data_IF_579975896639
#
_entry.id   IF_579975896639
#
_cell.length_a   1.000
_cell.length_b   1.000
_cell.length_c   1.000
_cell.angle_alpha   90.00
_cell.angle_beta   90.00
_cell.angle_gamma   90.00
#
_symmetry.space_group_name_H-M   'P 1'
#
loop_
_entity.id
_entity.type
_entity.pdbx_description
1 polymer ?
#
# COMPACT_ATOMS: atom_id res chain seq x y z
N UNK A 1 -8.71 12.21 22.77
CA UNK A 1 -8.91 10.98 21.76
C UNK A 1 -7.59 11.38 20.83
N UNK A 2 -6.66 10.54 20.70
CA UNK A 2 -5.83 11.07 19.55
C UNK A 2 -5.85 10.00 17.87
N UNK A 3 -6.60 8.63 18.51
CA UNK A 3 -7.08 7.58 17.76
C UNK A 3 -8.04 6.43 18.27
N UNK A 4 -8.24 5.85 17.03
CA UNK A 4 -9.52 5.43 17.42
C UNK A 4 -8.78 4.13 16.21
N UNK A 5 -9.57 2.64 16.96
CA UNK A 5 -9.34 2.06 15.78
C UNK A 5 -10.44 1.03 16.43
N UNK A 6 -11.19 0.13 15.15
CA UNK A 6 -12.12 -1.13 15.25
C UNK A 6 -12.18 -1.88 14.22
N UNK A 7 -12.05 -3.51 15.51
CA UNK A 7 -11.66 -4.40 14.89
C UNK A 7 -13.36 -5.22 14.34
N UNK A 8 -13.55 -6.08 14.74
CA UNK A 8 -14.59 -6.98 14.80
C UNK A 8 -15.29 -7.35 15.65
N UNK A 9 -16.47 -6.55 15.88
CA UNK A 9 -17.05 -6.72 17.26
C UNK A 9 -16.42 -5.58 18.73
N UNK A 10 -15.45 -5.46 18.38
CA UNK A 10 -14.99 -4.51 19.67
C UNK A 10 -14.10 -2.73 18.64
N UNK A 11 -13.79 -2.13 20.03
CA UNK A 11 -13.52 -0.90 19.74
C UNK A 11 -12.23 -0.85 20.84
N UNK A 12 -11.29 0.57 20.36
CA UNK A 12 -9.90 0.97 20.76
C UNK A 12 -9.95 2.06 20.80
N UNK A 13 -9.59 2.70 21.54
CA UNK A 13 -8.99 4.34 22.12
C UNK A 13 -8.03 4.64 22.47
N UNK A 14 -7.35 5.41 22.21
CA UNK A 14 -6.03 6.13 22.22
C UNK A 14 -6.16 7.41 22.57
N UNK A 15 -5.70 7.51 23.96
CA UNK A 15 -5.86 8.98 24.73
C UNK A 15 -4.02 9.78 24.44
N UNK A 16 -4.54 10.85 24.51
CA UNK A 16 -3.13 12.14 24.38
C UNK A 16 -2.13 11.89 25.99
N UNK A 17 -2.50 11.00 26.82
CA UNK A 17 -2.17 10.56 27.90
C UNK A 17 -0.83 9.63 27.29
N UNK A 18 -1.48 8.41 26.22
CA UNK A 18 -0.97 7.20 26.21
C UNK A 18 -1.49 6.24 26.80
N UNK A 19 -3.02 6.23 27.44
CA UNK A 19 -3.48 5.67 27.63
C UNK A 19 -4.33 4.86 26.55
N UNK A 20 -4.98 3.06 26.73
CA UNK A 20 -5.47 2.81 26.00
C UNK A 20 -7.05 2.05 26.88
N UNK A 21 -8.10 2.50 25.24
CA UNK A 21 -9.66 2.04 26.33
C UNK A 21 -9.80 1.35 25.46
N UNK A 22 -11.03 0.18 25.76
CA UNK A 22 -11.44 -1.03 25.16
C UNK A 22 -13.29 -1.21 25.00
N UNK A 23 -13.71 -1.35 24.21
CA UNK A 23 -14.92 -2.02 24.41
C UNK A 23 -15.88 -3.17 23.30
N UNK A 24 -16.75 -3.76 23.77
CA UNK A 24 -17.45 -4.92 22.80
C UNK A 24 -17.50 -5.72 22.81
N UNK A 25 -16.91 -6.66 21.84
CA UNK A 25 -16.72 -8.34 22.29
C UNK A 25 -15.59 -8.11 22.72
N UNK A 26 -15.18 -9.71 23.60
CA UNK A 26 -14.46 -10.05 24.44
C UNK A 26 -14.31 -11.36 24.58
N UNK A 27 -14.79 -12.40 24.27
CA UNK A 27 -14.83 -13.96 23.53
C UNK A 27 -13.43 -14.74 23.87
N UNK A 28 -12.20 -13.59 23.19
CA UNK A 28 -10.93 -14.38 22.86
C UNK A 28 -9.89 -13.11 23.82
N UNK A 29 -10.39 -12.21 24.67
CA UNK A 29 -9.23 -11.49 25.62
C UNK A 29 -8.90 -10.12 24.71
N UNK A 30 -9.45 -9.66 23.24
CA UNK A 30 -9.66 -8.81 22.40
C UNK A 30 -9.73 -6.87 23.27
N UNK A 31 -10.20 -7.34 24.27
CA UNK A 31 -10.30 -5.90 25.42
C UNK A 31 -9.02 -5.73 25.90
N UNK A 32 -7.84 -6.71 25.69
CA UNK A 32 -6.80 -6.84 26.67
C UNK A 32 -6.69 -6.20 28.43
N UNK A 33 -7.86 -6.36 29.07
CA UNK A 33 -8.08 -6.31 30.24
C UNK A 33 -8.32 -7.06 31.24
N UNK A 34 -7.21 -8.26 30.81
CA UNK A 34 -7.56 -9.20 31.40
C UNK A 34 -8.57 -10.73 31.56
N UNK A 35 -9.38 -10.22 31.21
CA UNK A 35 -11.07 -10.60 31.07
C UNK A 35 -11.07 -11.17 29.83
N UNK A 36 -12.37 -12.31 29.30
CA UNK A 36 -12.94 -12.59 28.23
C UNK A 36 -14.50 -12.07 28.50
N UNK A 37 -14.78 -11.18 28.86
CA UNK A 37 -16.21 -10.93 29.08
C UNK A 37 -16.51 -9.69 28.37
N UNK A 38 -17.15 -9.63 27.51
CA UNK A 38 -17.51 -8.42 26.75
C UNK A 38 -18.09 -7.02 27.52
N UNK A 39 -17.57 -6.10 27.19
CA UNK A 39 -17.94 -4.78 27.94
C UNK A 39 -18.97 -3.56 26.76
N UNK A 40 -20.02 -3.57 26.89
CA UNK A 40 -20.92 -2.53 26.59
C UNK A 40 -20.20 -1.08 26.98
N UNK A 41 -19.39 -1.05 27.95
CA UNK A 41 -18.86 0.55 28.11
C UNK A 41 -16.99 0.09 27.90
N UNK A 42 -16.47 1.44 27.77
CA UNK A 42 -14.95 1.66 27.56
C UNK A 42 -14.00 1.20 29.07
N UNK A 43 -13.40 -0.18 28.48
CA UNK A 43 -12.26 -0.23 29.91
C UNK A 43 -11.27 -0.37 29.62
N UNK A 44 -10.41 0.32 30.44
CA UNK A 44 -8.76 0.55 30.40
C UNK A 44 -7.87 -0.56 30.40
N UNK A 45 -7.04 -0.86 29.90
CA UNK A 45 -6.09 -1.82 29.49
C UNK A 45 -4.84 -1.17 30.33
N UNK A 46 -4.84 -1.24 31.80
CA UNK A 46 -3.83 -1.10 32.54
C UNK A 46 -2.49 -1.96 32.32
N UNK A 47 -2.26 -2.80 31.64
CA UNK A 47 -0.91 -3.10 31.11
C UNK A 47 0.23 -1.90 30.23
N UNK A 48 -0.53 -1.23 30.02
CA UNK A 48 -0.19 -0.31 28.85
C UNK A 48 0.04 0.85 28.87
N UNK A 49 1.16 1.24 28.77
CA UNK A 49 1.00 2.85 29.23
C UNK A 49 2.29 3.14 28.21
N UNK A 50 2.00 4.91 27.55
CA UNK A 50 3.18 5.17 26.61
C UNK A 50 2.74 4.90 25.22
N UNK A 51 1.25 4.51 25.11
CA UNK A 51 1.19 3.86 23.68
C UNK A 51 1.05 4.99 22.74
N UNK A 52 1.41 5.06 21.89
CA UNK A 52 1.49 6.17 20.49
C UNK A 52 0.74 5.93 19.52
N UNK A 53 0.55 3.98 19.44
CA UNK A 53 -0.17 3.87 18.10
C UNK A 53 -0.81 2.66 18.20
N UNK A 54 -2.16 2.68 18.15
CA UNK A 54 -2.88 1.09 18.09
C UNK A 54 -3.39 0.64 16.95
N UNK A 55 -3.46 -0.69 16.46
CA UNK A 55 -4.47 -1.37 15.48
C UNK A 55 -5.62 -2.62 15.90
N UNK A 56 -6.36 -2.75 15.41
CA UNK A 56 -7.56 -3.63 16.02
C UNK A 56 -7.49 -4.56 14.65
N UNK A 57 -7.56 -5.63 14.16
CA UNK A 57 -7.74 -6.95 13.57
C UNK A 57 -9.11 -7.26 13.81
N UNK A 58 -9.40 -8.37 13.60
CA UNK A 58 -10.38 -9.19 13.93
C UNK A 58 -10.83 -9.32 15.37
N UNK A 59 -9.99 -10.07 16.21
CA UNK A 59 -10.24 -10.35 17.31
C UNK A 59 -8.82 -10.21 18.41
N UNK A 60 -8.29 -9.34 17.49
CA UNK A 60 -6.81 -9.37 17.99
C UNK A 60 -6.68 -7.98 17.90
N UNK A 61 -5.24 -7.58 18.64
CA UNK A 61 -5.11 -6.38 18.75
C UNK A 61 -3.46 -5.50 18.57
N UNK A 62 -2.85 -4.47 18.33
CA UNK A 62 -1.50 -4.25 18.52
C UNK A 62 -1.54 -2.63 18.75
N UNK A 63 -0.51 -3.05 19.77
CA UNK A 63 -0.28 -1.05 20.08
C UNK A 63 1.45 -1.09 19.88
N UNK A 64 2.10 0.24 20.00
CA UNK A 64 3.55 0.66 19.83
C UNK A 64 3.58 1.75 21.04
N UNK A 65 4.44 1.04 22.19
CA UNK A 65 4.79 1.80 22.97
C UNK A 65 6.26 2.45 22.80
N UNK A 66 6.27 3.40 23.87
CA UNK A 66 7.65 3.92 23.94
C UNK A 66 7.97 4.91 22.60
N UNK A 67 7.38 5.55 21.90
CA UNK A 67 7.75 6.13 20.57
C UNK A 67 8.15 5.03 20.05
N UNK A 68 7.52 3.79 19.69
CA UNK A 68 8.01 2.91 18.65
C UNK A 68 9.59 1.68 18.95
N UNK A 69 9.82 1.65 20.38
CA UNK A 69 10.50 0.67 21.07
C UNK A 69 10.18 -0.55 21.17
N UNK A 70 9.01 -0.53 21.49
CA UNK A 70 8.36 -2.30 21.66
C UNK A 70 6.87 -2.11 21.01
N UNK A 71 6.41 -3.38 20.55
CA UNK A 71 5.13 -3.61 19.98
C UNK A 71 4.88 -4.94 20.43
N UNK A 72 3.56 -4.36 21.35
CA UNK A 72 2.53 -5.30 22.06
C UNK A 72 1.27 -5.70 21.50
N UNK A 73 0.82 -6.69 21.76
CA UNK A 73 -0.48 -7.37 21.02
C UNK A 73 -1.53 -8.49 22.20
N UNK A 74 -2.48 -8.50 21.90
CA UNK A 74 -2.98 -9.51 22.38
C UNK A 74 -4.63 -9.66 22.12
N UNK A 75 -5.30 -10.86 22.81
CA UNK A 75 -6.63 -10.99 21.93
C UNK A 75 -6.75 -12.51 21.76
N UNK A 76 -7.35 -13.06 20.50
CA UNK A 76 -7.41 -14.46 19.53
C UNK A 76 -5.49 -14.34 18.70
N UNK A 77 -4.96 -15.95 18.78
CA UNK A 77 -3.54 -16.25 18.39
C UNK A 77 -3.81 -17.64 17.58
N UNK A 78 -4.61 -18.04 17.27
CA UNK A 78 -4.89 -18.73 17.03
C UNK A 78 -3.40 -19.29 15.36
N UNK A 79 -3.87 -18.30 14.94
CA UNK A 79 -2.84 -18.25 13.53
C UNK A 79 -1.18 -17.15 13.85
N UNK A 80 -1.05 -17.51 15.12
CA UNK A 80 0.15 -16.54 15.41
C UNK A 80 -0.13 -15.33 14.95
N UNK A 81 -1.01 -14.21 15.22
CA UNK A 81 -1.21 -13.15 15.31
C UNK A 81 -0.55 -12.26 15.86
N UNK A 82 -0.40 -12.86 17.32
CA UNK A 82 0.02 -12.05 18.35
C UNK A 82 1.77 -11.59 18.44
N UNK A 83 2.37 -12.30 17.51
CA UNK A 83 4.50 -12.84 16.81
C UNK A 83 4.78 -12.89 17.94
N UNK A 84 4.03 -13.43 19.07
CA UNK A 84 4.95 -13.75 20.28
C UNK A 84 6.29 -15.13 20.15
N UNK A 85 5.70 -16.00 18.87
CA UNK A 85 6.64 -17.33 19.05
C UNK A 85 5.42 -18.54 19.23
N UNK A 86 3.86 -18.31 19.75
CA UNK A 86 2.98 -19.04 20.12
C UNK A 86 1.84 -18.89 19.24
N UNK A 87 0.59 -20.08 19.70
CA UNK A 87 -0.58 -19.93 19.03
C UNK A 87 -1.93 -20.00 20.47
N UNK A 88 -1.11 -19.42 21.60
CA UNK A 88 -2.20 -19.30 22.39
C UNK A 88 -2.59 -18.27 22.13
N UNK A 89 -3.94 -17.65 22.21
CA UNK A 89 -4.24 -16.30 22.57
C UNK A 89 -4.45 -15.75 24.26
N UNK A 90 -4.12 -14.36 24.11
CA UNK A 90 -4.12 -13.65 25.29
C UNK A 90 -4.94 -12.64 25.59
N UNK A 91 -5.82 -12.65 26.90
CA UNK A 91 -6.50 -11.17 27.38
C UNK A 91 -5.92 -10.53 27.83
N UNK A 92 -4.29 -10.12 28.07
CA UNK A 92 -3.59 -9.05 28.38
C UNK A 92 -2.24 -9.14 27.62
N UNK A 93 -1.97 -7.50 26.84
CA UNK A 93 -1.16 -7.49 26.33
C UNK A 93 0.24 -8.60 26.75
N UNK A 94 0.75 -8.87 25.25
CA UNK A 94 2.16 -9.74 25.55
C UNK A 94 2.57 -9.09 24.03
N UNK A 95 4.29 -8.79 24.67
CA UNK A 95 5.60 -8.33 23.53
C UNK A 95 5.88 -9.00 22.29
N UNK A 96 5.50 -8.38 21.15
CA UNK A 96 5.90 -9.28 20.22
C UNK A 96 7.59 -9.34 20.24
N UNK A 97 8.28 -10.46 19.48
CA UNK A 97 9.44 -10.73 19.69
C UNK A 97 10.03 -10.83 18.46
N UNK A 98 11.31 -10.61 18.44
CA UNK A 98 11.83 -10.85 17.43
C UNK A 98 11.43 -9.39 16.10
N UNK A 99 11.36 -8.37 16.61
CA UNK A 99 11.20 -7.52 15.07
C UNK A 99 13.05 -6.79 15.03
N UNK A 100 13.72 -6.82 15.86
CA UNK A 100 15.36 -6.24 15.59
C UNK A 100 15.18 -4.93 16.75
N UNK A 101 16.02 -4.29 16.11
CA UNK A 101 16.18 -2.74 17.01
C UNK A 101 15.66 -1.60 16.27
N UNK A 102 14.83 -1.87 14.91
CA UNK A 102 13.82 -1.00 14.31
C UNK A 102 13.07 -0.13 15.39
N UNK A 103 13.08 1.11 15.24
CA UNK A 103 11.83 1.76 15.84
C UNK A 103 10.62 1.90 14.81
N UNK A 104 9.33 1.44 15.06
CA UNK A 104 8.49 1.20 14.64
C UNK A 104 7.48 2.85 14.80
N UNK A 105 7.29 3.12 13.03
CA UNK A 105 6.33 4.35 13.08
C UNK A 105 4.43 4.02 13.03
N UNK A 106 4.40 2.71 12.60
CA UNK A 106 3.07 2.23 12.49
C UNK A 106 2.24 0.89 12.44
N UNK A 107 1.65 0.09 12.71
CA UNK A 107 0.76 -0.72 12.92
C UNK A 107 -0.63 -0.78 12.04
N UNK A 108 -0.82 -1.91 11.70
CA UNK A 108 -1.73 -2.96 11.13
C UNK A 108 -2.11 -3.80 11.21
N UNK A 109 -3.64 -4.04 11.06
CA UNK A 109 -3.97 -5.61 11.88
C UNK A 109 -5.30 -6.08 10.81
N UNK A 110 -5.27 -7.45 10.50
CA UNK A 110 -6.16 -7.84 9.44
C UNK A 110 -7.10 -8.63 10.41
N UNK A 111 -7.48 -9.86 10.16
CA UNK A 111 -8.27 -11.00 9.91
C UNK A 111 -7.55 -11.65 10.92
N UNK A 112 -6.29 -12.45 10.80
CA UNK A 112 -5.31 -13.53 11.53
C UNK A 112 -4.25 -12.82 11.24
N UNK A 113 -3.89 -11.76 11.01
CA UNK A 113 -2.09 -11.15 10.82
C UNK A 113 -2.49 -9.49 11.19
N UNK A 114 -1.12 -9.48 11.28
CA UNK A 114 -0.65 -8.17 11.52
C UNK A 114 0.10 -8.00 11.03
N UNK A 115 0.79 -6.65 11.13
CA UNK A 115 2.14 -5.94 10.43
C UNK A 115 2.30 -4.70 10.78
N UNK A 116 3.77 -4.38 10.83
CA UNK A 116 4.34 -3.42 11.38
C UNK A 116 5.15 -2.51 10.23
N UNK A 117 5.21 -1.00 10.10
CA UNK A 117 5.76 -0.24 9.61
C UNK A 117 7.08 0.41 10.83
N UNK A 118 8.11 0.29 10.26
CA UNK A 118 9.66 0.78 10.86
C UNK A 118 9.75 2.17 10.42
N UNK A 119 10.78 2.93 10.74
CA UNK A 119 10.55 4.72 10.71
C UNK A 119 11.63 4.26 9.43
N UNK A 120 12.55 3.28 9.32
CA UNK A 120 13.39 3.09 7.85
C UNK A 120 12.72 2.65 7.13
N UNK A 121 11.16 3.06 6.58
CA UNK A 121 10.81 2.38 5.43
C UNK A 121 10.07 0.65 5.68
N UNK A 122 11.06 -0.72 6.88
CA UNK A 122 10.75 -1.79 6.88
C UNK A 122 9.25 -2.07 7.18
N UNK A 123 8.94 -3.16 5.98
CA UNK A 123 7.56 -3.71 6.56
C UNK A 123 7.55 -5.12 7.14
N UNK A 124 7.47 -5.39 8.39
CA UNK A 124 7.36 -6.76 9.27
C UNK A 124 5.68 -7.34 9.29
N UNK A 125 5.61 -8.52 8.96
CA UNK A 125 4.04 -9.31 8.67
C UNK A 125 4.53 -10.53 9.58
N UNK A 126 3.25 -10.86 10.17
CA UNK A 126 3.14 -12.26 11.24
C UNK A 126 1.63 -12.56 10.86
N UNK A 127 1.24 -13.75 11.48
CA UNK A 127 0.20 -14.67 11.52
C UNK A 127 -0.11 -15.58 10.27
N UNK A 128 -1.62 -15.14 9.78
CA UNK A 128 -2.08 -16.08 8.42
C UNK A 128 -1.08 -15.57 7.05
N UNK A 129 -0.72 -16.57 6.25
CA UNK A 129 -0.16 -16.40 5.31
C UNK A 129 -1.18 -17.06 4.01
N UNK A 130 -2.33 -17.75 4.26
CA UNK A 130 -3.05 -18.40 3.51
C UNK A 130 -3.27 -17.67 1.49
N UNK A 131 -3.35 -16.05 1.52
CA UNK A 131 -3.22 -16.32 0.14
C UNK A 131 -2.38 -14.99 0.30
N UNK A 132 -0.77 -15.25 1.27
CA UNK A 132 0.05 -14.51 0.59
C UNK A 132 0.22 -13.26 1.67
N UNK A 133 -0.97 -12.67 2.51
CA UNK A 133 -1.09 -11.22 3.36
C UNK A 133 0.05 -11.26 3.82
N UNK A 134 1.60 -11.79 4.08
CA UNK A 134 2.56 -11.93 4.55
C UNK A 134 3.19 -10.96 4.09
N UNK A 135 3.08 -11.17 2.48
CA UNK A 135 4.11 -10.45 1.43
C UNK A 135 5.16 -11.32 1.37
N UNK A 136 5.07 -12.18 1.41
CA UNK A 136 6.24 -13.49 1.18
C UNK A 136 5.83 -14.59 0.09
N UNK A 137 6.56 -15.22 0.03
CA UNK A 137 5.71 -16.99 -0.22
C UNK A 137 4.44 -17.59 0.44
N UNK A 138 3.99 -18.07 0.19
CA UNK A 138 2.46 -18.23 1.40
C UNK A 138 3.53 -19.56 1.96
N UNK A 139 2.94 -19.49 2.93
CA UNK A 139 3.76 -20.42 3.98
C UNK A 139 2.81 -21.69 4.55
N UNK A 140 2.79 -23.37 4.37
CA UNK A 140 2.17 -23.48 4.83
C UNK A 140 1.64 -23.78 6.27
N UNK A 141 2.45 -23.50 7.01
CA UNK A 141 2.06 -22.46 8.70
C UNK A 141 2.00 -21.35 8.64
N UNK A 142 1.26 -20.63 9.81
CA UNK A 142 1.50 -19.25 9.97
C UNK A 142 2.74 -18.65 10.70
N UNK A 143 3.11 -17.69 10.30
CA UNK A 143 4.22 -17.01 10.59
C UNK A 143 3.86 -16.95 12.27
N UNK A 144 4.60 -17.64 13.36
CA UNK A 144 4.06 -16.75 15.03
C UNK A 144 5.01 -15.86 15.53
N UNK A 145 5.87 -15.12 14.17
CA UNK A 145 6.80 -14.09 14.41
C UNK A 145 6.69 -13.33 13.67
N UNK A 146 7.46 -12.19 13.28
CA UNK A 146 7.48 -11.15 12.78
C UNK A 146 8.63 -11.50 11.28
N UNK A 147 8.15 -12.10 10.06
CA UNK A 147 8.89 -11.47 8.82
C UNK A 147 9.13 -10.16 8.31
N UNK A 148 10.10 -10.22 7.50
CA UNK A 148 10.33 -9.06 6.87
C UNK A 148 9.47 -9.23 5.40
N UNK A 149 8.92 -8.57 5.59
CA UNK A 149 8.28 -8.59 4.01
C UNK A 149 8.72 -7.03 3.35
N UNK A 150 9.22 -6.31 3.47
CA UNK A 150 10.12 -4.81 2.89
C UNK A 150 11.21 -4.96 3.37
N UNK A 151 12.12 -4.35 2.91
CA UNK A 151 13.52 -4.25 3.69
C UNK A 151 13.77 -2.56 3.20
N UNK A 152 14.20 -2.55 4.14
CA UNK A 152 14.78 -0.91 4.96
C UNK A 152 15.35 0.21 3.98
N UNK A 153 14.87 1.38 3.96
CA UNK A 153 15.18 2.33 2.62
C UNK A 153 14.01 2.15 1.52
N UNK A 154 13.17 1.55 1.76
CA UNK A 154 12.02 1.65 0.78
C UNK A 154 10.98 2.31 0.53
N UNK A 155 11.34 3.35 1.31
CA UNK A 155 10.58 4.62 1.55
C UNK A 155 8.30 4.74 1.90
N UNK A 156 8.51 3.04 2.27
CA UNK A 156 7.22 3.31 2.74
C UNK A 156 7.01 4.25 3.93
N UNK A 157 6.11 4.85 3.92
CA UNK A 157 5.36 5.65 5.21
C UNK A 157 4.23 5.75 5.58
N UNK A 158 3.45 4.47 4.87
CA UNK A 158 1.99 4.55 5.81
C UNK A 158 1.76 2.48 5.15
N UNK A 159 0.75 1.88 6.29
CA UNK A 159 0.69 0.40 5.86
C UNK A 159 -0.62 0.35 5.98
N UNK A 160 -1.46 -0.25 5.36
CA UNK A 160 -3.15 -0.82 6.23
C UNK A 160 -3.28 -2.25 5.41
N UNK A 161 -3.81 -2.88 6.61
CA UNK A 161 -4.59 -3.93 6.54
C UNK A 161 -5.69 -4.25 6.15
N UNK A 162 -6.72 -4.95 5.16
CA UNK A 162 -7.51 -5.32 5.14
C UNK A 162 -7.86 -6.78 5.64
N UNK A 163 -8.92 -7.73 5.52
CA UNK A 163 -9.06 -9.20 5.87
C UNK A 163 -8.18 -9.79 5.50
N UNK A 164 -7.73 -10.06 4.77
CA UNK A 164 -6.40 -10.68 4.33
C UNK A 164 -5.53 -10.34 2.81
N UNK A 165 -5.54 -9.02 2.87
CA UNK A 165 -4.61 -8.20 1.52
C UNK A 165 -4.12 -7.01 2.73
N UNK A 166 -3.09 -6.59 2.22
CA UNK A 166 -2.48 -5.19 2.33
C UNK A 166 -2.11 -4.24 1.57
N UNK A 167 -2.13 -3.29 1.88
CA UNK A 167 -1.68 -2.03 0.62
C UNK A 167 -0.52 -1.17 1.76
N UNK A 168 0.54 -0.53 1.28
CA UNK A 168 1.45 0.16 1.41
C UNK A 168 2.45 1.49 0.71
N UNK A 169 1.83 2.41 1.32
CA UNK A 169 2.03 4.04 0.39
C UNK A 169 3.72 4.30 0.87
N UNK A 170 4.14 4.40 -1.13
CA UNK A 170 5.47 5.06 -0.74
C UNK A 170 5.38 6.21 -0.67
N UNK A 171 6.55 6.95 -0.20
CA UNK A 171 6.93 8.47 -0.04
C UNK A 171 6.89 9.46 -1.32
N UNK A 172 6.86 8.55 -2.77
CA UNK A 172 6.66 9.31 -4.32
C UNK A 172 5.45 9.22 -4.26
N UNK A 173 4.21 8.86 -3.84
CA UNK A 173 2.78 9.00 -3.50
C UNK A 173 2.36 7.20 -4.51
N UNK A 174 3.20 6.33 -5.20
CA UNK A 174 3.01 5.11 -4.92
C UNK A 174 2.75 4.29 -3.76
N UNK A 175 1.68 3.52 -4.14
CA UNK A 175 0.62 2.45 -3.72
C UNK A 175 1.53 0.61 -3.95
N UNK A 176 1.94 0.16 -3.29
CA UNK A 176 2.03 -1.48 -3.28
C UNK A 176 0.66 -1.44 -2.79
N UNK A 177 0.39 -3.70 -3.31
CA UNK A 177 -0.34 -4.08 -2.63
C UNK A 177 -0.24 -5.47 -2.67
N UNK A 178 -0.85 -6.48 -2.02
CA UNK A 178 -0.16 -7.85 -1.99
C UNK A 178 -1.52 -8.76 -1.06
N UNK A 179 -1.47 -10.10 -1.59
CA UNK A 179 -2.58 -10.60 -0.25
C UNK A 179 -3.80 -11.19 -1.43
N UNK A 180 -4.49 -11.71 -0.54
CA UNK A 180 -5.96 -11.85 -1.69
C UNK A 180 -6.65 -10.89 -2.71
N UNK A 181 -7.10 -11.24 -3.79
CA UNK A 181 -7.55 -10.61 -4.98
C UNK A 181 -8.47 -11.36 -5.42
N UNK A 182 -9.61 -11.59 -4.55
CA UNK A 182 -10.45 -12.44 -5.67
C UNK A 182 -11.77 -11.81 -5.56
N UNK A 183 -11.71 -10.39 -5.03
CA UNK A 183 -12.97 -9.57 -5.66
C UNK A 183 -12.00 -8.67 -6.42
N UNK A 184 -10.62 -8.20 -6.58
CA UNK A 184 -9.92 -7.01 -6.49
C UNK A 184 -9.73 -5.89 -6.16
N UNK A 185 -9.46 -6.33 -4.92
CA UNK A 185 -8.78 -5.22 -4.06
C UNK A 185 -7.74 -4.84 -3.77
N UNK A 186 -6.94 -5.68 -4.97
CA UNK A 186 -5.84 -4.99 -4.85
C UNK A 186 -5.36 -4.02 -5.83
N UNK A 187 -6.56 -3.75 -6.90
CA UNK A 187 -6.20 -2.62 -7.97
C UNK A 187 -5.50 -3.07 -9.02
N UNK A 188 -5.09 -4.33 -9.11
CA UNK A 188 -3.80 -4.61 -10.01
C UNK A 188 -4.33 -4.65 -11.51
N UNK A 189 -5.39 -4.47 -11.65
CA UNK A 189 -6.26 -4.79 -12.65
C UNK A 189 -6.56 -6.31 -13.50
N UNK A 190 -6.69 -6.83 -12.31
CA UNK A 190 -6.39 -8.54 -12.44
C UNK A 190 -7.86 -9.01 -10.92
N UNK A 191 -8.00 -10.21 -10.65
CA UNK A 191 -8.84 -10.85 -9.47
C UNK A 191 -7.79 -12.27 -9.00
N UNK A 192 -6.35 -11.82 -9.38
CA UNK A 192 -5.41 -13.62 -8.87
C UNK A 192 -4.98 -12.85 -8.10
N UNK A 193 -5.04 -13.44 -6.38
CA UNK A 193 -4.07 -12.88 -5.84
C UNK A 193 -2.37 -13.10 -5.41
N UNK A 194 -1.84 -12.62 -4.87
CA UNK A 194 -0.38 -11.71 -5.17
C UNK A 194 0.23 -11.55 -3.98
N UNK A 195 1.18 -12.86 -3.91
CA UNK A 195 2.08 -13.26 -2.84
C UNK A 195 3.25 -12.04 -1.86
N UNK A 196 3.36 -10.82 -2.92
CA UNK A 196 4.44 -10.51 -2.59
C UNK A 196 3.87 -8.82 -3.03
N UNK A 197 4.60 -8.06 -2.86
CA UNK A 197 4.33 -6.42 -3.13
C UNK A 197 3.98 -5.92 -4.09
N UNK A 198 3.43 -5.90 -4.68
CA UNK A 198 3.10 -5.15 -6.75
C UNK A 198 2.56 -3.76 -6.79
N UNK A 199 2.75 -3.03 -7.74
CA UNK A 199 2.45 -1.83 -7.84
C UNK A 199 0.56 -1.71 -8.15
N UNK A 200 0.27 -0.72 -7.97
CA UNK A 200 -1.12 -0.55 -7.92
C UNK A 200 -1.36 -0.23 -9.44
N UNK A 201 -2.20 0.02 -10.07
CA UNK A 201 -1.96 0.64 -11.26
C UNK A 201 -3.13 1.97 -11.24
N UNK A 202 -2.14 2.74 -11.86
CA UNK A 202 -1.95 4.06 -12.06
C UNK A 202 -2.44 5.45 -11.48
N UNK A 203 -1.79 4.32 -9.30
CA UNK A 203 -1.97 5.14 -8.25
C UNK A 203 -0.41 5.78 -8.31
N UNK A 204 0.11 7.11 -8.51
CA UNK A 204 1.60 7.80 -8.13
C UNK A 204 1.30 8.93 -7.67
N UNK A 205 0.25 9.35 -6.93
CA UNK A 205 0.63 10.74 -6.59
C UNK A 205 -0.63 9.96 -5.07
N UNK A 206 -0.71 8.98 -4.68
CA UNK A 206 -1.38 8.98 -3.50
C UNK A 206 -0.80 9.52 -1.94
N UNK A 207 -1.60 9.99 -1.35
CA UNK A 207 -1.11 10.72 -0.28
C UNK A 207 -1.64 9.82 1.17
N UNK A 208 -2.58 8.97 1.11
CA UNK A 208 -2.83 8.33 2.25
C UNK A 208 -3.59 6.88 1.43
N UNK A 209 -3.62 5.91 2.42
CA UNK A 209 -3.92 4.27 2.33
C UNK A 209 -5.03 4.00 3.07
N UNK A 210 -5.82 3.20 3.00
CA UNK A 210 -6.97 2.55 3.87
C UNK A 210 -7.24 1.02 3.06
N UNK A 211 -7.55 0.01 3.94
CA UNK A 211 -8.04 -1.17 3.64
C UNK A 211 -9.21 -1.33 4.38
N UNK A 212 -10.22 -1.92 4.14
CA UNK A 212 -11.32 -2.16 4.51
C UNK A 212 -11.62 -4.12 4.07
N UNK A 213 -12.90 -4.50 4.89
CA UNK A 213 -12.99 -5.98 4.48
C UNK A 213 -12.44 -6.84 3.24
N UNK A 214 -12.99 -6.09 2.32
CA UNK A 214 -12.08 -6.69 0.68
C UNK A 214 -12.51 -5.30 0.30
N UNK A 215 -11.75 -4.31 0.43
CA UNK A 215 -11.52 -3.03 -0.49
C UNK A 215 -10.45 -2.15 -0.22
N UNK A 216 -9.52 -2.01 -1.26
CA UNK A 216 -8.59 -0.55 -0.63
C UNK A 216 -9.19 0.64 -0.99
N UNK A 217 -8.40 1.70 -0.20
CA UNK A 217 -8.55 2.77 -0.69
C UNK A 217 -7.42 3.73 -0.67
N UNK A 218 -7.17 4.81 -1.51
CA UNK A 218 -5.76 5.80 -1.98
C UNK A 218 -6.95 7.10 -1.87
N UNK A 219 -6.39 8.15 -1.15
CA UNK A 219 -6.36 9.81 -1.28
C UNK A 219 -5.67 10.29 -2.60
N UNK A 220 -5.99 10.48 -3.59
CA UNK A 220 -4.58 10.75 -4.69
C UNK A 220 -4.79 12.63 -4.57
N UNK A 221 -4.10 13.50 -4.74
CA UNK A 221 -4.09 14.31 -5.57
C UNK A 221 -4.23 14.19 -7.03
N UNK A 222 -5.41 15.08 -7.56
CA UNK A 222 -5.83 14.65 -9.18
C UNK A 222 -4.46 15.77 -9.01
N UNK A 223 -3.98 15.21 -10.53
CA UNK A 223 -2.55 16.15 -11.41
C UNK A 223 -3.46 16.96 -12.41
N UNK A 224 -2.91 17.83 -12.90
CA UNK A 224 -3.72 18.67 -13.60
C UNK A 224 -3.55 17.74 -15.04
N UNK A 225 -4.33 18.09 -15.68
CA UNK A 225 -4.40 17.34 -17.39
C UNK A 225 -3.24 18.16 -17.63
N UNK A 226 -2.33 16.89 -18.76
CA UNK A 226 -0.58 17.28 -19.74
C UNK A 226 -1.39 17.74 -20.81
N UNK A 227 -1.01 18.97 -21.40
CA UNK A 227 -1.22 19.47 -22.71
C UNK A 227 -0.70 18.56 -23.43
N UNK A 228 -1.20 18.28 -24.56
CA UNK A 228 -0.33 17.75 -25.76
C UNK A 228 0.60 18.86 -26.58
N UNK A 229 1.58 18.76 -26.63
CA UNK A 229 2.11 19.95 -27.28
C UNK A 229 1.80 19.70 -29.16
N UNK A 230 1.99 20.62 -29.68
CA UNK A 230 2.08 20.56 -31.21
C UNK A 230 3.66 20.40 -30.89
N UNK A 231 4.12 19.07 -32.50
CA UNK A 231 4.86 18.24 -32.32
C UNK A 231 5.39 18.34 -33.63
N UNK A 232 4.53 19.34 -35.07
CA UNK A 232 4.42 19.28 -36.28
C UNK A 232 5.80 19.70 -36.57
N UNK A 233 6.70 19.03 -37.85
CA UNK A 233 8.23 20.09 -38.02
C UNK A 233 9.25 19.34 -36.68
N UNK A 234 8.85 18.57 -36.05
CA UNK A 234 10.10 18.02 -34.96
C UNK A 234 10.58 16.92 -35.23
N UNK A 235 11.90 16.97 -35.22
CA UNK A 235 12.84 15.51 -35.24
C UNK A 235 11.76 14.42 -34.17
N UNK A 236 12.00 13.29 -34.50
CA UNK A 236 11.61 12.44 -33.14
C UNK A 236 12.33 12.61 -31.57
N UNK A 237 13.31 13.14 -31.56
CA UNK A 237 14.04 13.12 -30.42
C UNK A 237 13.96 14.34 -29.94
N UNK A 238 13.42 15.37 -30.86
CA UNK A 238 12.88 16.99 -30.25
C UNK A 238 11.44 16.46 -30.05
N UNK A 239 10.27 15.73 -30.42
CA UNK A 239 9.26 15.47 -30.00
C UNK A 239 9.32 14.97 -29.02
N UNK A 240 10.36 13.48 -28.54
CA UNK A 240 10.42 12.70 -27.06
C UNK A 240 10.61 14.31 -26.16
N UNK A 241 11.79 15.33 -25.84
CA UNK A 241 11.78 15.86 -25.52
C UNK A 241 10.78 16.58 -24.83
N UNK A 242 9.55 16.96 -26.07
CA UNK A 242 8.82 18.30 -26.04
C UNK A 242 7.77 17.64 -25.21
N UNK A 243 7.47 16.17 -25.20
CA UNK A 243 6.58 15.35 -24.36
C UNK A 243 7.01 15.07 -22.96
N UNK A 244 8.31 14.71 -22.71
CA UNK A 244 8.71 14.94 -21.49
C UNK A 244 8.65 16.12 -20.69
N UNK A 245 8.73 17.32 -21.58
CA UNK A 245 8.88 18.25 -20.68
C UNK A 245 7.21 18.52 -20.46
N UNK A 246 6.34 18.21 -21.04
CA UNK A 246 4.92 18.37 -21.31
C UNK A 246 4.32 16.88 -20.05
N UNK A 247 4.82 15.99 -19.01
CA UNK A 247 4.76 15.12 -18.59
C UNK A 247 4.31 13.46 -19.10
N UNK A 248 4.77 14.10 -20.77
CA UNK A 248 3.58 12.60 -21.73
C UNK A 248 4.94 12.10 -21.67
N UNK A 249 4.14 10.59 -23.01
CA UNK A 249 5.67 9.90 -23.41
C UNK A 249 5.21 9.66 -24.46
N UNK A 250 6.38 8.92 -25.47
CA UNK A 250 6.23 8.91 -26.94
C UNK A 250 5.64 7.66 -27.13
N UNK A 251 4.86 7.72 -27.52
CA UNK A 251 4.16 6.56 -28.23
C UNK A 251 4.75 5.90 -29.23
N UNK A 252 3.73 5.23 -30.38
CA UNK A 252 4.20 4.13 -31.49
C UNK A 252 4.53 5.07 -32.25
N UNK A 253 5.80 5.36 -32.91
CA UNK A 253 6.49 6.12 -34.34
C UNK A 253 6.20 5.08 -35.83
N UNK A 254 4.89 6.05 -36.46
CA UNK A 254 4.83 5.26 -37.89
C UNK A 254 5.75 6.37 -38.73
N UNK A 255 6.03 5.20 -39.49
CA UNK A 255 6.80 6.20 -40.98
C UNK A 255 5.42 6.20 -42.41
N UNK A 256 5.62 6.79 -42.87
CA UNK A 256 4.52 7.33 -43.89
C UNK A 256 5.53 7.87 -44.97
N UNK A 257 5.62 7.03 -46.74
CA UNK A 257 6.52 7.84 -47.49
C UNK A 257 6.24 9.64 -47.83
N UNK A 258 7.10 10.07 -47.83
CA UNK A 258 7.45 11.46 -48.03
C UNK A 258 7.38 11.38 -49.36
N UNK A 259 6.72 11.33 -50.47
CA UNK A 259 7.24 12.01 -52.10
C UNK A 259 8.14 12.69 -52.32
N UNK A 260 8.21 13.71 -51.93
CA UNK A 260 8.50 15.04 -52.11
C UNK A 260 10.29 14.55 -51.70
N UNK A 261 10.53 14.56 -50.43
CA UNK A 261 11.56 14.55 -49.73
C UNK A 261 12.01 15.46 -48.69
N UNK A 262 10.51 16.32 -48.62
CA UNK A 262 10.85 17.70 -47.86
C UNK A 262 10.87 18.01 -46.19
N UNK A 263 10.02 16.64 -46.02
CA UNK A 263 10.10 16.11 -44.26
C UNK A 263 10.31 14.75 -43.93
N UNK A 264 11.81 14.39 -44.49
CA UNK A 264 12.22 13.31 -43.98
C UNK A 264 12.49 13.29 -42.24
N UNK A 265 12.47 12.45 -41.82
CA UNK A 265 12.50 11.92 -40.30
C UNK A 265 11.57 13.23 -39.40
N UNK A 266 10.81 13.99 -40.00
CA UNK A 266 10.05 15.41 -39.27
C UNK A 266 8.83 14.43 -39.09
N UNK A 267 8.27 15.27 -38.07
CA UNK A 267 6.95 14.83 -37.47
C UNK A 267 5.51 15.56 -38.36
N UNK A 268 4.40 14.70 -39.10
CA UNK A 268 3.65 14.98 -40.08
C UNK A 268 2.14 14.65 -39.60
N UNK A 269 2.31 14.05 -38.82
CA UNK A 269 1.11 13.86 -37.45
C UNK A 269 1.13 13.48 -35.86
N UNK A 270 0.27 13.70 -35.32
CA UNK A 270 0.67 13.14 -33.90
C UNK A 270 -1.02 12.51 -33.40
N UNK A 271 -1.05 11.87 -32.57
CA UNK A 271 -2.32 11.49 -32.05
C UNK A 271 -2.04 11.08 -30.38
N UNK A 272 -2.60 11.78 -29.43
CA UNK A 272 -3.71 13.08 -29.35
C UNK A 272 -3.45 14.25 -30.01
N UNK A 273 -4.06 15.13 -30.71
CA UNK A 273 -4.33 16.34 -31.58
C UNK A 273 -2.98 16.96 -30.55
N UNK A 274 -2.69 18.65 -30.94
CA UNK A 274 -1.92 19.53 -30.06
C UNK A 274 -3.38 20.27 -29.14
N UNK A 275 -3.00 20.63 -28.12
CA UNK A 275 -4.00 21.26 -27.10
C UNK A 275 -4.81 20.31 -26.28
N UNK A 276 -4.97 19.08 -26.86
CA UNK A 276 -5.74 17.65 -26.21
C UNK A 276 -4.93 17.60 -24.36
N UNK A 277 -6.27 17.99 -23.89
CA UNK A 277 -5.96 17.90 -22.44
C UNK A 277 -5.91 15.99 -22.32
N UNK A 278 -4.80 15.89 -21.55
CA UNK A 278 -4.69 14.08 -21.20
C UNK A 278 -3.90 13.75 -19.93
N UNK A 279 -3.87 12.63 -19.40
CA UNK A 279 -3.57 12.32 -18.21
C UNK A 279 -1.77 12.13 -17.79
N UNK A 280 -1.39 12.88 -17.00
CA UNK A 280 -0.04 12.97 -16.84
C UNK A 280 0.55 11.57 -17.25
N UNK A 281 1.76 11.68 -18.27
CA UNK A 281 2.30 10.41 -18.37
C UNK A 281 1.80 9.17 -19.73
N UNK A 282 0.41 9.86 -20.50
CA UNK A 282 -0.25 9.62 -21.43
C UNK A 282 0.70 9.03 -22.38
N UNK A 283 0.64 8.42 -23.33
CA UNK A 283 1.22 8.36 -24.89
C UNK A 283 0.75 8.99 -25.90
N UNK A 284 1.53 9.92 -26.80
CA UNK A 284 1.37 10.23 -28.09
C UNK A 284 1.91 9.94 -28.86
N UNK A 285 1.27 9.46 -29.61
CA UNK A 285 1.77 8.52 -31.08
C UNK A 285 2.12 9.16 -32.21
N UNK A 286 2.91 9.90 -32.94
CA UNK A 286 3.37 10.03 -33.96
C UNK A 286 3.52 9.31 -35.52
N UNK A 287 3.38 10.13 -36.65
CA UNK A 287 3.82 9.87 -37.60
C UNK A 287 5.23 10.58 -38.73
N UNK A 288 5.84 9.95 -39.23
CA UNK A 288 7.33 10.75 -39.57
C UNK A 288 7.32 10.49 -40.65
N UNK A 289 7.81 11.47 -41.94
CA UNK A 289 8.46 11.31 -43.48
C UNK A 289 9.56 10.14 -42.94
N UNK A 290 8.95 9.28 -44.44
CA UNK A 290 10.39 8.59 -44.60
C UNK A 290 10.57 8.27 -46.09
N UNK A 291 11.72 7.74 -46.75
CA UNK A 291 12.18 7.91 -47.93
C UNK A 291 11.22 7.49 -49.05
N UNK A 292 10.74 7.81 -50.17
CA UNK A 292 10.30 6.74 -51.14
C UNK A 292 11.06 5.38 -51.48
N UNK A 293 10.58 4.34 -51.91
CA UNK A 293 10.84 3.04 -52.25
C UNK A 293 12.54 3.36 -53.02
N UNK A 294 12.76 4.98 -53.86
CA UNK A 294 13.57 4.55 -55.14
C UNK A 294 14.09 5.71 -54.94
N UNK A 295 14.46 6.08 -53.31
CA UNK A 295 15.28 7.11 -52.80
C UNK A 295 14.53 8.49 -53.38
N UNK A 296 14.98 9.75 -52.93
CA UNK A 296 14.72 10.91 -53.79
C UNK A 296 15.28 11.75 -54.76
N UNK A 297 14.29 12.55 -55.31
CA UNK A 297 14.69 12.92 -56.43
C UNK A 297 16.27 13.62 -56.27
#
# INVERSE_FOLDING_TARGET
MTKISAGCGFSLALRSDGTVWAWGLDNVGQLGNGSTASSAVPVKITALSQVTSIAAGLDSAVAIVAGGASVWAWGGNDSGQLGDGTTAGHATPVRVTQIGTVHIAGAAAGFKFAAILGTDGSVWAWGADNTGQLGNAPAATPATRPVNTIAAGSGITQIAAGVDHMVALKSGGTVLAWGDNTNGELGTGTTTPVTGPVQVTGLTTATQVAAGVRASFAVHVPQPPAIVPALAGDTQAQAGQALQAAGLVLGTVAKVTDKFCDHLGLVLSQTPRPGTAVRPGSAVSITIGGPPPNGCP
#
